data_IF_236206715695
#
_entry.id   IF_236206715695
#
_cell.length_a   1.000
_cell.length_b   1.000
_cell.length_c   1.000
_cell.angle_alpha   90.00
_cell.angle_beta   90.00
_cell.angle_gamma   90.00
#
_symmetry.space_group_name_H-M   'P 1'
#
loop_
_entity.id
_entity.type
_entity.pdbx_description
1 polymer ?
#
# COMPACT_ATOMS: atom_id res chain seq x y z
N UNK A 1 17.84 -18.87 5.24
CA UNK A 1 16.30 -18.59 5.09
C UNK A 1 15.42 -18.81 3.59
N UNK A 2 16.43 -18.69 2.55
CA UNK A 2 15.86 -19.55 1.38
C UNK A 2 14.81 -17.78 0.64
N UNK A 3 14.25 -17.35 1.59
CA UNK A 3 13.34 -16.36 0.58
C UNK A 3 14.53 -15.38 -0.15
N UNK A 4 13.84 -15.06 -1.56
CA UNK A 4 14.26 -14.28 -2.54
C UNK A 4 13.21 -13.16 -2.85
N UNK A 5 14.08 -12.00 -3.04
CA UNK A 5 12.87 -10.83 -2.85
C UNK A 5 12.29 -10.85 -4.37
N UNK A 6 11.48 -10.23 -4.58
CA UNK A 6 11.05 -10.51 -6.19
C UNK A 6 11.95 -9.19 -7.16
N UNK A 7 11.95 -9.59 -8.16
CA UNK A 7 12.45 -8.84 -9.69
C UNK A 7 11.49 -7.60 -9.53
N UNK A 8 12.40 -6.40 -10.13
CA UNK A 8 11.08 -5.32 -10.45
C UNK A 8 10.51 -6.20 -11.77
N UNK A 9 8.90 -5.42 -11.95
CA UNK A 9 7.89 -5.55 -13.01
C UNK A 9 8.75 -4.75 -13.92
N UNK A 10 8.41 -5.45 -14.79
CA UNK A 10 8.73 -5.35 -16.61
C UNK A 10 8.04 -4.03 -16.94
N UNK A 11 8.47 -2.84 -17.86
CA UNK A 11 7.29 -2.36 -18.34
C UNK A 11 6.13 -2.72 -19.03
N UNK A 12 6.09 -3.32 -20.15
CA UNK A 12 5.09 -4.51 -20.16
C UNK A 12 4.20 -4.91 -19.04
N UNK A 13 5.12 -5.43 -17.88
CA UNK A 13 3.98 -6.11 -16.67
C UNK A 13 3.19 -5.06 -16.61
N UNK A 14 3.57 -3.80 -16.01
CA UNK A 14 3.27 -2.42 -15.54
C UNK A 14 2.14 -2.03 -16.46
N UNK A 15 2.20 -1.90 -17.75
CA UNK A 15 1.33 -1.37 -19.32
C UNK A 15 0.19 -2.17 -18.72
N UNK A 16 0.15 -3.68 -19.09
CA UNK A 16 -0.98 -4.55 -18.81
C UNK A 16 -1.49 -4.31 -17.64
N UNK A 17 -0.97 -3.82 -16.49
CA UNK A 17 -1.89 -3.68 -15.08
C UNK A 17 -2.66 -2.54 -15.26
N UNK A 18 -1.81 -1.70 -15.44
CA UNK A 18 -2.75 0.01 -16.13
C UNK A 18 -3.62 0.13 -16.51
N UNK A 19 -3.88 -0.58 -17.85
CA UNK A 19 -4.89 -0.62 -18.78
C UNK A 19 -6.13 -0.62 -18.87
N UNK A 20 -6.60 -1.35 -17.85
CA UNK A 20 -7.35 -1.24 -17.17
C UNK A 20 -8.21 -0.43 -16.42
N UNK A 21 -7.27 0.53 -16.45
CA UNK A 21 -7.28 1.73 -15.01
C UNK A 21 -7.36 2.96 -15.73
N UNK A 22 -8.96 3.56 -15.80
CA UNK A 22 -9.01 4.97 -16.35
C UNK A 22 -9.41 6.12 -15.85
N UNK A 23 -9.17 6.30 -14.17
CA UNK A 23 -9.41 7.55 -13.75
C UNK A 23 -7.23 7.87 -13.62
N UNK A 24 -7.67 8.77 -14.03
CA UNK A 24 -6.02 9.02 -13.84
C UNK A 24 -5.61 9.50 -12.55
N UNK A 25 -5.84 9.27 -11.28
CA UNK A 25 -5.31 9.40 -10.01
C UNK A 25 -5.19 7.95 -9.87
N UNK A 26 -6.00 7.03 -9.73
CA UNK A 26 -5.84 5.77 -9.66
C UNK A 26 -4.65 5.15 -10.26
N UNK A 27 -4.47 5.52 -12.03
CA UNK A 27 -3.30 5.45 -12.27
C UNK A 27 -2.12 5.82 -12.01
N UNK A 28 -2.10 6.77 -11.53
CA UNK A 28 -1.28 7.60 -11.07
C UNK A 28 -0.61 7.16 -9.62
N UNK A 29 -1.71 6.73 -9.03
CA UNK A 29 -1.23 6.13 -6.98
C UNK A 29 -0.77 4.76 -7.47
N UNK A 30 -1.36 3.57 -8.45
CA UNK A 30 -0.99 2.33 -9.27
C UNK A 30 0.18 2.22 -9.71
N UNK A 31 0.95 3.38 -10.67
CA UNK A 31 1.94 3.07 -11.11
C UNK A 31 3.19 3.52 -10.43
N UNK A 32 2.69 4.45 -9.57
CA UNK A 32 4.04 4.70 -8.46
C UNK A 32 4.23 3.68 -7.75
N UNK A 33 3.16 3.24 -7.22
CA UNK A 33 3.48 1.57 -6.48
C UNK A 33 4.21 0.14 -7.09
N UNK A 34 3.75 0.56 -8.31
CA UNK A 34 4.10 -0.86 -9.51
C UNK A 34 5.20 -0.69 -9.91
N UNK A 35 6.09 0.71 -9.53
CA UNK A 35 7.43 1.01 -10.17
C UNK A 35 8.24 0.47 -8.88
N UNK A 36 7.73 0.23 -7.78
CA UNK A 36 8.61 0.09 -6.76
C UNK A 36 8.95 -1.13 -6.46
N UNK A 37 8.64 -2.25 -7.01
CA UNK A 37 8.38 -3.73 -6.99
C UNK A 37 9.92 -3.89 -6.42
N UNK A 38 10.31 -4.92 -6.27
CA UNK A 38 11.75 -5.34 -5.99
C UNK A 38 12.70 -4.40 -5.15
N UNK A 39 12.19 -3.04 -5.16
CA UNK A 39 13.13 -1.69 -4.02
C UNK A 39 12.86 -2.94 -2.48
N UNK A 40 13.46 -2.48 -1.73
CA UNK A 40 14.28 -3.29 -0.61
C UNK A 40 12.98 -2.64 0.47
N UNK A 41 13.28 -3.30 1.84
CA UNK A 41 12.62 -2.74 3.07
C UNK A 41 13.51 -1.83 4.12
N UNK A 42 13.26 -0.90 4.35
CA UNK A 42 13.68 -0.41 5.54
C UNK A 42 12.60 0.76 5.72
N UNK A 43 12.71 0.97 7.77
CA UNK A 43 12.10 1.65 8.32
C UNK A 43 12.79 2.31 8.61
N UNK A 44 14.17 2.67 8.54
CA UNK A 44 15.03 3.81 8.98
C UNK A 44 15.23 4.69 7.97
N UNK A 45 15.36 4.04 6.76
CA UNK A 45 15.71 4.53 5.12
C UNK A 45 14.62 4.82 4.59
N UNK A 46 13.08 4.77 5.08
CA UNK A 46 11.75 4.70 4.05
C UNK A 46 11.79 6.45 3.21
N UNK A 47 12.17 6.96 4.02
CA UNK A 47 12.00 8.66 2.83
C UNK A 47 13.01 9.05 2.47
N UNK A 48 14.09 7.68 1.67
CA UNK A 48 15.33 8.38 0.86
C UNK A 48 14.60 7.91 -0.39
N UNK A 49 13.36 7.53 -0.65
CA UNK A 49 13.26 6.99 -2.32
C UNK A 49 14.27 5.76 -2.83
N UNK A 50 14.88 5.04 -1.97
CA UNK A 50 15.38 3.68 -1.97
C UNK A 50 14.99 3.01 -1.24
N UNK A 51 14.47 3.06 -0.50
CA UNK A 51 13.35 1.65 0.48
C UNK A 51 12.34 2.48 1.18
N UNK A 52 11.40 1.19 1.33
CA UNK A 52 10.06 0.90 1.55
C UNK A 52 9.62 0.61 2.51
N UNK A 53 8.89 1.12 3.82
CA UNK A 53 7.98 0.42 4.52
C UNK A 53 6.90 0.36 4.33
N UNK A 54 5.54 -0.35 4.50
CA UNK A 54 4.35 -0.18 4.29
C UNK A 54 3.74 1.00 4.35
N UNK A 55 3.49 1.81 5.32
CA UNK A 55 3.04 2.85 5.39
C UNK A 55 4.68 3.96 4.71
N UNK A 56 5.03 3.96 4.49
CA UNK A 56 5.62 4.96 3.43
C UNK A 56 5.23 4.61 1.78
N UNK A 57 5.40 3.47 1.48
CA UNK A 57 4.95 2.84 0.29
C UNK A 57 3.41 3.12 -0.32
N UNK A 58 2.55 3.69 0.99
CA UNK A 58 1.52 3.84 0.41
C UNK A 58 1.29 5.37 0.55
N UNK A 59 2.03 6.24 1.27
CA UNK A 59 2.09 7.48 1.44
C UNK A 59 2.73 8.24 0.20
N UNK A 60 4.13 7.32 -0.32
CA UNK A 60 4.30 8.33 -1.54
C UNK A 60 3.95 8.10 -3.08
N UNK A 61 2.76 6.70 -2.80
CA UNK A 61 2.47 6.49 -3.87
C UNK A 61 1.19 7.57 -4.30
N UNK A 62 0.32 7.55 -2.71
CA UNK A 62 -0.69 8.66 -3.22
C UNK A 62 -0.10 10.21 -2.91
N UNK A 63 0.69 10.31 -2.29
CA UNK A 63 1.73 11.95 -2.72
C UNK A 63 1.77 11.78 -4.34
N UNK A 64 2.17 10.96 -4.96
CA UNK A 64 2.69 11.18 -6.35
C UNK A 64 0.98 11.64 -7.09
N UNK A 65 0.20 11.86 -6.24
CA UNK A 65 -0.88 12.01 -7.09
C UNK A 65 -1.57 13.87 -6.33
N UNK A 66 -0.65 13.73 -5.16
CA UNK A 66 -0.77 14.92 -4.82
C UNK A 66 -1.68 15.41 -3.40
N UNK A 67 -2.25 14.06 -2.81
CA UNK A 67 -3.08 13.94 -1.62
C UNK A 67 -1.92 12.90 -0.30
N UNK A 68 -1.95 13.79 0.74
CA UNK A 68 -1.24 13.34 1.91
C UNK A 68 -2.13 12.51 2.46
N UNK A 69 -1.71 11.51 2.84
CA UNK A 69 -2.20 10.67 3.94
C UNK A 69 -1.70 10.46 5.52
N UNK A 70 -0.74 11.17 5.70
CA UNK A 70 -0.26 11.42 7.03
C UNK A 70 -1.07 12.05 7.82
N UNK A 71 -1.99 12.88 7.50
CA UNK A 71 -2.84 13.44 8.51
C UNK A 71 -2.14 14.44 9.51
N UNK A 72 -0.43 14.86 9.14
CA UNK A 72 0.11 15.23 10.03
C UNK A 72 0.66 14.78 10.91
N UNK A 73 0.52 13.51 11.28
CA UNK A 73 0.92 12.33 12.13
C UNK A 73 2.09 11.72 11.62
N UNK A 74 2.57 10.58 12.29
CA UNK A 74 3.61 9.72 12.52
C UNK A 74 3.45 8.81 11.08
N UNK A 75 3.13 9.29 10.13
CA UNK A 75 2.56 8.52 8.85
C UNK A 75 2.95 6.65 9.18
N UNK A 76 2.51 5.97 10.18
CA UNK A 76 2.53 4.79 10.35
C UNK A 76 1.10 4.12 9.76
N UNK A 77 0.93 2.82 9.51
CA UNK A 77 0.10 2.23 8.91
C UNK A 77 -1.45 2.58 9.83
N UNK A 78 -1.58 2.80 11.17
CA UNK A 78 -2.22 2.78 11.82
C UNK A 78 -2.71 4.18 11.60
N UNK A 79 -1.84 5.16 12.08
CA UNK A 79 -2.06 6.68 11.58
C UNK A 79 -2.75 7.12 10.75
N UNK A 80 -2.36 6.07 9.30
CA UNK A 80 -3.09 6.76 8.22
C UNK A 80 -4.25 6.43 7.93
N UNK A 81 -4.50 5.12 9.09
CA UNK A 81 -6.11 4.22 8.52
C UNK A 81 -6.84 5.31 9.99
N UNK A 82 -6.40 5.48 10.69
CA UNK A 82 -7.74 6.82 11.83
C UNK A 82 -7.46 7.69 10.98
N UNK A 83 -6.74 8.53 9.91
CA UNK A 83 -7.35 9.37 9.31
C UNK A 83 -8.33 9.33 8.68
N UNK A 84 -8.15 8.42 7.30
CA UNK A 84 -9.30 7.75 6.92
C UNK A 84 -10.56 7.62 7.27
N UNK A 85 -10.28 6.49 8.31
CA UNK A 85 -11.53 6.38 9.07
C UNK A 85 -12.32 7.90 9.66
N UNK A 86 -11.59 8.70 10.26
CA UNK A 86 -11.69 10.05 11.16
C UNK A 86 -12.72 10.94 9.32
N UNK A 87 -12.47 10.65 8.61
CA UNK A 87 -12.31 11.23 7.80
C UNK A 87 -13.48 11.03 6.48
N UNK A 88 -14.16 9.85 6.89
CA UNK A 88 -15.16 9.13 6.48
C UNK A 88 -14.96 8.50 4.92
N UNK A 89 -13.70 7.72 4.94
CA UNK A 89 -12.82 7.97 3.46
C UNK A 89 -13.08 6.24 3.48
N UNK A 90 -13.70 5.28 4.23
CA UNK A 90 -13.42 3.70 4.29
C UNK A 90 -14.83 3.31 3.28
N UNK A 91 -14.20 2.10 2.71
CA UNK A 91 -14.91 0.83 1.75
C UNK A 91 -15.33 0.36 2.07
N UNK A 92 -16.30 -0.75 1.46
CA UNK A 92 -16.29 -1.94 1.78
C UNK A 92 -15.32 -2.68 1.28
N UNK A 93 -15.20 -4.13 1.46
CA UNK A 93 -14.12 -5.14 0.63
C UNK A 93 -14.44 -5.43 -0.85
N UNK A 94 -16.23 -5.60 -0.99
CA UNK A 94 -16.52 -5.63 -2.31
C UNK A 94 -16.10 -4.53 -3.37
N UNK A 95 -16.39 -3.32 -2.34
CA UNK A 95 -16.24 -2.15 -3.53
C UNK A 95 -14.96 -1.41 -3.64
N UNK A 96 -13.85 -2.22 -3.67
CA UNK A 96 -12.16 -2.04 -3.60
C UNK A 96 -12.00 -1.79 -5.21
N UNK A 97 -11.51 -0.86 -5.17
CA UNK A 97 -10.61 0.39 -6.30
C UNK A 97 -9.42 0.15 -7.12
N UNK A 98 -8.66 -0.06 -7.71
CA UNK A 98 -7.34 0.33 -7.90
C UNK A 98 -7.11 1.82 -6.74
N UNK A 99 -5.61 1.79 -5.86
CA UNK A 99 -5.22 2.79 -4.83
C UNK A 99 -5.89 2.73 -3.84
N UNK A 100 -6.83 1.83 -3.64
CA UNK A 100 -7.40 2.03 -2.23
C UNK A 100 -6.27 0.69 -1.32
N UNK A 101 -6.30 1.56 0.05
CA UNK A 101 -5.48 0.95 0.96
C UNK A 101 -5.85 -0.28 1.79
N UNK A 102 -5.64 -1.26 2.11
CA UNK A 102 -6.13 -2.14 2.35
C UNK A 102 -5.06 -2.14 3.92
N UNK A 103 -5.74 -2.00 5.29
CA UNK A 103 -5.56 -2.06 6.83
C UNK A 103 -5.17 -3.57 7.50
N UNK A 104 -4.21 -3.77 7.74
CA UNK A 104 -4.14 -4.91 8.66
C UNK A 104 -4.28 -5.84 10.01
N UNK A 105 -4.37 -6.01 11.09
CA UNK A 105 -4.20 -6.11 12.15
C UNK A 105 -3.77 -7.82 11.83
N UNK A 106 -2.19 -8.41 12.50
CA UNK A 106 -2.06 -9.05 12.50
C UNK A 106 -1.81 -9.61 14.26
N UNK A 107 -1.86 -8.69 14.88
CA UNK A 107 -1.81 -9.19 16.48
C UNK A 107 -1.89 -7.87 17.38
N UNK A 108 -2.02 -7.44 18.90
CA UNK A 108 -2.28 -6.47 19.24
C UNK A 108 -1.29 -5.65 19.31
N UNK A 109 -1.31 -4.80 19.38
CA UNK A 109 0.26 -3.60 19.20
C UNK A 109 -0.15 -2.00 19.99
N UNK A 110 -1.57 -1.98 20.26
CA UNK A 110 -1.85 -0.86 21.51
C UNK A 110 -1.82 0.40 20.06
N UNK A 111 -2.23 0.50 18.97
CA UNK A 111 -2.10 1.26 17.90
C UNK A 111 -3.63 1.14 17.45
N UNK A 112 -4.05 2.26 16.66
CA UNK A 112 -5.55 2.44 16.27
C UNK A 112 -5.97 1.14 15.51
N UNK A 113 -7.03 0.42 16.31
CA UNK A 113 -7.51 -1.01 15.52
C UNK A 113 -6.56 -1.70 15.66
N UNK A 114 -5.47 -1.90 16.13
CA UNK A 114 -4.42 -2.98 16.54
C UNK A 114 -3.28 -2.96 14.73
N UNK A 115 -3.53 -1.65 14.22
CA UNK A 115 -3.15 -2.02 12.62
C UNK A 115 -1.73 -1.94 12.97
N UNK A 116 -0.90 -2.80 11.71
CA UNK A 116 0.91 -2.99 12.20
C UNK A 116 0.77 -3.15 10.64
N UNK A 117 -0.36 -3.08 9.06
CA UNK A 117 0.25 -2.79 8.29
C UNK A 117 -0.27 -2.69 6.81
N UNK A 118 -0.42 -2.09 6.10
CA UNK A 118 -0.88 -1.91 4.60
C UNK A 118 -0.24 -2.02 3.42
N UNK A 119 -1.49 -2.42 2.63
CA UNK A 119 -0.86 -2.68 1.07
C UNK A 119 -2.18 -1.90 0.18
N UNK A 120 -1.66 -1.54 -0.85
CA UNK A 120 -1.70 -1.05 -2.21
C UNK A 120 -2.53 -1.72 -2.89
N UNK A 121 -3.90 -1.90 -3.06
CA UNK A 121 -4.77 -2.22 -4.31
C UNK A 121 -4.27 -2.05 -5.14
N UNK A 122 -4.15 -2.76 -6.15
CA UNK A 122 -3.84 -2.72 -7.71
C UNK A 122 -4.83 -2.89 -8.59
N UNK A 123 -6.04 -3.54 -8.21
CA UNK A 123 -7.16 -4.25 -9.03
C UNK A 123 -6.86 -6.00 -9.34
N UNK A 124 -8.15 -6.18 -9.73
CA UNK A 124 -7.54 -7.64 -10.41
C UNK A 124 -7.41 -9.06 -8.66
N UNK A 125 -7.80 -8.64 -7.85
CA UNK A 125 -7.64 -9.08 -6.60
C UNK A 125 -5.78 -8.83 -5.84
N UNK A 126 -5.15 -8.26 -7.08
CA UNK A 126 -3.51 -7.70 -6.45
C UNK A 126 -3.58 -6.40 -5.78
N UNK A 127 -2.61 -6.57 -5.11
CA UNK A 127 -1.81 -5.67 -4.21
C UNK A 127 -0.18 -5.54 -4.38
N UNK A 128 0.46 -4.03 -3.91
CA UNK A 128 1.82 -4.03 -3.84
C UNK A 128 2.24 -3.70 -2.37
N UNK A 129 2.98 -4.18 -1.81
CA UNK A 129 3.11 -4.36 -0.46
C UNK A 129 4.30 -4.14 -0.30
N UNK A 130 5.13 -3.16 1.37
CA UNK A 130 6.20 -3.42 1.56
C UNK A 130 6.18 -4.64 2.77
N UNK A 131 6.43 -5.75 2.70
CA UNK A 131 6.46 -7.11 3.31
C UNK A 131 7.53 -6.60 4.42
N UNK A 132 8.68 -6.80 4.62
CA UNK A 132 9.59 -6.88 5.41
C UNK A 132 10.65 -7.03 4.73
N UNK A 133 12.09 -6.76 5.93
CA UNK A 133 13.32 -7.05 5.22
C UNK A 133 13.99 -7.92 4.03
N UNK A 134 12.91 -9.26 4.39
CA UNK A 134 13.27 -10.38 3.82
C UNK A 134 12.85 -10.47 2.23
N UNK A 135 11.49 -9.47 2.36
CA UNK A 135 10.66 -10.25 1.29
C UNK A 135 10.96 -8.52 0.31
N UNK A 136 11.18 -7.15 0.66
CA UNK A 136 10.55 -6.08 -0.03
C UNK A 136 9.43 -5.80 -0.55
N UNK A 137 9.39 -5.00 -1.51
CA UNK A 137 8.18 -4.46 -1.74
C UNK A 137 8.03 -5.85 -3.07
N UNK A 138 6.51 -5.53 -2.86
CA UNK A 138 6.18 -7.35 -3.78
C UNK A 138 5.09 -6.87 -4.34
N UNK A 139 4.59 -7.41 -5.45
CA UNK A 139 3.13 -7.80 -6.10
C UNK A 139 2.48 -8.92 -5.88
N UNK A 140 1.79 -9.13 -5.42
CA UNK A 140 0.87 -10.76 -5.43
C UNK A 140 -0.13 -10.23 -4.60
N UNK A 141 -1.10 -11.44 -4.65
CA UNK A 141 -2.56 -11.96 -4.61
C UNK A 141 -2.89 -10.61 -3.34
N UNK A 142 -4.16 -10.76 -2.79
CA UNK A 142 -3.97 -9.88 -1.56
C UNK A 142 -4.34 -11.04 -0.56
N UNK A 143 -3.31 -10.97 0.21
CA UNK A 143 -3.52 -11.89 1.57
C UNK A 143 -4.16 -11.65 2.28
N UNK A 144 -4.50 -13.08 3.41
CA UNK A 144 -4.61 -12.98 4.67
C UNK A 144 -6.04 -12.26 5.10
N UNK A 145 -7.04 -12.10 4.37
CA UNK A 145 -7.94 -11.37 4.10
C UNK A 145 -8.92 -11.45 5.03
N UNK A 146 -8.48 -12.59 6.14
CA UNK A 146 -9.10 -12.85 7.78
C UNK A 146 -8.89 -11.47 8.63
N UNK A 147 -7.62 -10.92 8.06
CA UNK A 147 -6.86 -9.77 9.18
C UNK A 147 -6.99 -8.62 8.58
N UNK A 148 -7.59 -8.77 7.55
CA UNK A 148 -8.39 -6.90 7.24
C UNK A 148 -9.29 -6.36 7.90
N UNK A 149 -8.55 -5.18 8.70
CA UNK A 149 -9.64 -4.50 9.73
C UNK A 149 -10.31 -3.27 8.67
N UNK A 150 -9.61 -2.36 7.56
CA UNK A 150 -10.04 -1.52 7.33
C UNK A 150 -9.90 -1.48 5.66
N UNK A 151 -10.38 -0.50 4.94
CA UNK A 151 -9.86 -0.10 3.42
C UNK A 151 -10.52 1.07 3.48
N UNK A 152 -9.45 1.71 2.94
CA UNK A 152 -9.46 3.44 2.59
C UNK A 152 -9.24 3.59 1.35
N UNK A 153 -10.02 4.92 1.12
CA UNK A 153 -9.85 5.37 -0.13
C UNK A 153 -9.69 6.85 0.00
N UNK A 154 -8.40 7.47 -0.14
CA UNK A 154 -7.75 9.19 0.25
C UNK A 154 -8.64 9.99 -0.65
N UNK A 155 -9.76 9.61 -1.19
CA UNK A 155 -10.50 11.16 -2.08
C UNK A 155 -12.16 10.18 -2.29
#
# INVERSE_FOLDING_TARGET
SGVTPQSALTQAEVDAILQGITDPTQRTVVSYALTKVGYPYSQQYRDTGNYYDCSSLAYYSWKAAGIDISYGGANTAAAEAEGLDSAGHTVAYADMQPGDLIFYSYERNGRYKNISHVAVYVGNGMVVEAKGVAYGVTYNAVPNVGSIVLIGRPQ
#
